data_IF_427363321778
#
_entry.id   IF_427363321778
#
_cell.length_a   1.000
_cell.length_b   1.000
_cell.length_c   1.000
_cell.angle_alpha   90.00
_cell.angle_beta   90.00
_cell.angle_gamma   90.00
#
_symmetry.space_group_name_H-M   'P 1'
#
loop_
_entity.id
_entity.type
_entity.pdbx_description
1 polymer ?
#
# COMPACT_ATOMS: atom_id res chain seq x y z
N UNK A 1 20.98 19.05 4.03
CA UNK A 1 20.01 18.83 3.91
C UNK A 1 18.83 19.29 4.76
N UNK A 2 17.36 20.24 4.54
CA UNK A 2 17.14 21.45 4.66
C UNK A 2 15.71 20.56 6.06
N UNK A 3 15.75 19.51 6.30
CA UNK A 3 14.86 19.04 7.08
C UNK A 3 15.87 19.24 8.35
N UNK A 4 16.61 18.54 8.38
CA UNK A 4 17.94 18.18 9.52
C UNK A 4 17.68 19.89 9.59
N UNK A 5 18.34 20.80 8.83
CA UNK A 5 18.65 21.56 9.32
C UNK A 5 17.56 22.62 10.32
N UNK A 6 16.30 22.35 9.64
CA UNK A 6 15.04 22.80 10.44
C UNK A 6 14.84 22.35 11.44
N UNK A 7 15.25 20.67 12.25
CA UNK A 7 15.24 20.28 12.87
C UNK A 7 16.38 20.89 14.04
N UNK A 8 18.00 21.33 13.91
CA UNK A 8 18.94 22.00 14.50
C UNK A 8 18.24 23.14 15.25
N UNK A 9 17.41 24.25 14.20
CA UNK A 9 16.63 25.31 14.58
C UNK A 9 16.17 25.11 15.65
N UNK A 10 14.95 24.64 15.47
CA UNK A 10 13.77 24.37 16.22
C UNK A 10 14.44 23.66 17.82
N UNK A 11 15.36 22.86 17.71
CA UNK A 11 16.32 22.50 18.92
C UNK A 11 16.98 23.32 19.47
N UNK A 12 17.54 24.61 18.98
CA UNK A 12 18.28 25.76 19.44
C UNK A 12 17.11 26.68 19.89
N UNK A 13 15.55 26.82 19.72
CA UNK A 13 14.80 27.54 19.76
C UNK A 13 13.84 26.88 20.92
N UNK A 14 14.05 25.96 20.66
CA UNK A 14 13.44 24.97 22.15
C UNK A 14 14.40 24.65 23.73
N UNK A 15 15.37 24.75 23.24
CA UNK A 15 16.32 24.92 24.68
C UNK A 15 17.25 26.09 25.05
N UNK A 16 17.35 26.92 24.13
CA UNK A 16 18.40 28.24 24.03
C UNK A 16 17.00 29.48 24.36
N UNK A 17 15.85 29.38 23.35
CA UNK A 17 15.20 30.22 23.14
C UNK A 17 15.90 31.16 21.64
N UNK A 18 15.59 32.76 21.59
CA UNK A 18 16.30 33.81 20.46
C UNK A 18 15.33 33.82 19.40
N UNK A 19 15.92 34.75 18.68
CA UNK A 19 15.10 35.35 17.13
C UNK A 19 14.93 33.72 16.32
N UNK A 20 13.03 34.15 15.84
CA UNK A 20 12.36 34.92 15.64
C UNK A 20 11.48 34.74 17.17
N UNK A 21 11.73 33.56 18.02
CA UNK A 21 10.47 33.36 18.90
C UNK A 21 10.49 33.62 20.35
N UNK A 22 11.83 34.34 20.39
CA UNK A 22 12.48 34.63 22.26
C UNK A 22 12.42 32.93 23.01
N UNK A 23 11.78 33.36 24.30
CA UNK A 23 11.33 32.15 24.65
C UNK A 23 10.22 31.69 24.38
N UNK A 24 9.67 31.84 23.51
CA UNK A 24 8.23 31.17 23.41
C UNK A 24 8.01 29.57 23.56
N UNK A 25 9.17 29.16 22.79
CA UNK A 25 9.31 27.21 22.70
C UNK A 25 10.00 26.88 23.69
N UNK A 26 10.54 27.76 24.48
CA UNK A 26 11.53 26.70 25.33
C UNK A 26 11.04 25.73 26.78
N UNK A 27 11.30 24.04 26.22
CA UNK A 27 10.78 23.23 26.71
C UNK A 27 9.22 22.71 26.07
N UNK A 28 8.82 23.20 25.10
CA UNK A 28 8.02 23.42 24.05
C UNK A 28 7.69 22.13 23.34
N UNK A 29 8.92 21.63 22.79
CA UNK A 29 8.97 20.64 21.79
C UNK A 29 9.40 19.05 22.29
N UNK A 30 8.90 18.18 22.10
CA UNK A 30 9.52 17.11 22.52
C UNK A 30 10.23 16.05 21.03
N UNK A 31 11.72 16.27 21.08
CA UNK A 31 12.85 15.65 20.34
C UNK A 31 13.03 14.00 20.07
N UNK A 32 12.38 13.56 20.89
CA UNK A 32 12.16 12.11 21.05
C UNK A 32 11.03 11.53 20.21
N UNK A 33 10.05 12.26 19.87
CA UNK A 33 8.50 11.87 19.10
C UNK A 33 8.57 12.46 18.03
N UNK A 34 9.64 12.60 17.08
CA UNK A 34 9.56 13.31 15.82
C UNK A 34 8.98 12.52 14.26
N UNK A 35 7.74 13.25 14.00
CA UNK A 35 7.37 13.16 12.32
C UNK A 35 7.73 14.00 11.24
N UNK A 36 8.21 13.22 10.00
CA UNK A 36 7.85 14.30 8.88
C UNK A 36 7.23 13.96 7.77
N UNK A 37 6.99 14.92 7.64
CA UNK A 37 5.98 14.74 6.38
C UNK A 37 6.53 15.54 4.85
N UNK A 38 6.36 14.99 3.72
CA UNK A 38 7.03 15.53 2.55
C UNK A 38 6.11 15.89 1.10
N UNK A 39 6.24 16.12 0.54
CA UNK A 39 5.07 16.07 -0.74
C UNK A 39 6.10 15.82 -1.81
N UNK A 40 5.84 15.29 -3.00
CA UNK A 40 6.06 15.10 -3.96
C UNK A 40 7.85 14.68 -4.01
N UNK A 41 8.86 15.99 -4.80
CA UNK A 41 10.26 15.74 -4.16
C UNK A 41 10.82 15.91 -2.72
N UNK A 42 9.81 16.58 -2.02
CA UNK A 42 9.78 16.45 -0.44
C UNK A 42 9.43 15.05 0.20
N UNK A 43 8.53 14.36 -0.25
CA UNK A 43 8.56 13.25 -0.06
C UNK A 43 9.60 12.19 0.13
N UNK A 44 10.41 12.01 -0.98
CA UNK A 44 11.60 11.35 -0.98
C UNK A 44 12.89 11.90 0.04
N UNK A 45 12.38 13.34 0.16
CA UNK A 45 13.47 14.60 1.42
C UNK A 45 13.10 13.89 2.67
N UNK A 46 11.65 13.35 3.04
CA UNK A 46 11.64 13.23 4.25
C UNK A 46 12.41 11.64 4.23
N UNK A 47 12.01 10.72 3.24
CA UNK A 47 12.77 9.11 4.01
C UNK A 47 14.61 9.33 3.31
N UNK A 48 14.86 10.49 2.79
CA UNK A 48 16.24 10.49 2.84
C UNK A 48 16.81 11.34 4.12
N UNK A 49 16.25 12.18 4.83
CA UNK A 49 16.29 12.52 6.06
C UNK A 49 16.34 11.66 7.37
N UNK A 50 15.39 10.54 7.15
CA UNK A 50 15.27 9.62 7.91
C UNK A 50 16.33 8.72 8.32
N UNK A 51 17.22 8.25 6.59
CA UNK A 51 18.36 7.96 6.63
C UNK A 51 19.49 8.52 7.32
N UNK A 52 19.59 9.87 6.82
CA UNK A 52 20.87 10.63 7.46
C UNK A 52 20.72 10.84 8.66
N UNK A 53 19.34 11.07 9.34
CA UNK A 53 19.41 11.81 10.70
C UNK A 53 19.98 10.84 11.92
N UNK A 54 20.36 9.43 11.22
CA UNK A 54 21.29 8.59 12.48
C UNK A 54 20.97 8.62 13.95
N UNK A 55 19.87 8.71 14.01
CA UNK A 55 19.40 8.41 15.65
C UNK A 55 19.33 9.59 16.66
N UNK A 56 19.81 11.47 15.73
CA UNK A 56 20.19 12.59 16.56
C UNK A 56 18.73 12.88 17.04
N UNK A 57 17.42 12.86 16.07
CA UNK A 57 16.35 13.20 16.58
C UNK A 57 15.08 11.60 16.26
N UNK A 58 14.54 11.93 17.05
CA UNK A 58 13.86 10.48 17.71
C UNK A 58 12.56 10.40 16.56
N UNK A 59 12.93 10.18 15.14
CA UNK A 59 11.88 10.43 13.98
C UNK A 59 11.33 9.15 13.86
N UNK A 60 10.34 8.86 14.25
CA UNK A 60 9.29 7.36 14.87
C UNK A 60 8.39 7.55 13.28
N UNK A 61 8.39 8.44 12.49
CA UNK A 61 6.67 8.27 11.57
C UNK A 61 7.20 9.33 10.46
N UNK A 62 7.54 8.35 9.74
CA UNK A 62 7.87 9.36 7.91
C UNK A 62 6.59 8.98 6.84
N UNK A 63 6.38 10.01 6.11
CA UNK A 63 4.61 10.32 5.48
C UNK A 63 5.35 11.19 4.18
N UNK A 64 5.53 10.17 3.33
CA UNK A 64 5.66 10.57 2.14
C UNK A 64 4.55 11.09 1.20
N UNK A 65 4.22 11.88 0.88
CA UNK A 65 2.71 12.60 0.42
C UNK A 65 3.49 12.31 -0.96
N UNK A 66 2.23 11.69 -1.75
CA UNK A 66 2.55 11.30 -3.55
C UNK A 66 4.12 11.61 -3.63
N UNK A 67 5.01 11.05 -3.42
CA UNK A 67 5.96 11.06 -3.15
C UNK A 67 6.72 10.72 -4.98
N UNK A 68 8.08 11.50 -5.26
CA UNK A 68 9.00 10.86 -6.15
C UNK A 68 9.88 9.94 -5.63
N UNK A 69 10.51 9.24 -6.70
CA UNK A 69 11.37 8.06 -5.97
C UNK A 69 12.82 7.73 -7.03
N UNK A 70 13.53 8.55 -7.32
CA UNK A 70 14.49 9.31 -7.69
C UNK A 70 16.06 8.15 -7.65
N UNK A 71 16.25 8.73 -6.25
CA UNK A 71 17.03 7.60 -5.67
C UNK A 71 16.84 6.30 -4.38
N UNK A 72 15.41 6.18 -4.85
CA UNK A 72 15.17 4.87 -4.32
C UNK A 72 15.50 4.86 -2.67
N UNK A 73 15.37 6.19 -1.72
CA UNK A 73 15.79 5.71 0.09
C UNK A 73 14.65 4.43 0.73
N UNK A 74 14.97 4.38 1.01
CA UNK A 74 14.25 2.99 2.31
C UNK A 74 13.76 3.62 3.93
N UNK A 75 12.61 3.94 4.57
CA UNK A 75 12.25 4.03 5.70
C UNK A 75 12.49 2.56 6.23
N UNK A 76 13.27 1.75 7.00
CA UNK A 76 12.76 0.69 7.62
C UNK A 76 13.02 1.04 9.28
N UNK A 77 12.42 0.02 10.19
CA UNK A 77 12.39 0.40 11.60
C UNK A 77 11.47 1.55 12.34
N UNK A 78 10.46 1.93 11.33
CA UNK A 78 9.87 3.33 11.48
C UNK A 78 8.67 3.21 11.22
N UNK A 79 7.79 3.87 11.63
CA UNK A 79 6.36 3.98 10.94
C UNK A 79 6.49 4.32 9.70
N UNK A 80 6.01 4.00 8.56
CA UNK A 80 5.66 4.78 7.28
C UNK A 80 4.54 4.46 6.70
N UNK A 81 4.06 5.63 6.13
CA UNK A 81 3.24 5.74 5.71
C UNK A 81 3.00 6.57 4.21
N UNK A 82 2.49 6.07 2.70
CA UNK A 82 2.81 6.47 1.94
C UNK A 82 1.41 7.14 0.86
N UNK A 83 1.28 8.56 1.04
CA UNK A 83 -0.06 8.60 0.28
C UNK A 83 -0.14 8.73 -0.89
N UNK A 84 -0.90 7.84 -2.01
CA UNK A 84 -0.34 7.75 -3.69
C UNK A 84 -1.90 8.55 -4.16
N UNK A 85 -1.72 9.77 -4.93
CA UNK A 85 -2.66 10.08 -6.02
C UNK A 85 -3.61 9.63 -7.32
N UNK A 86 -4.18 9.11 -6.89
CA UNK A 86 -4.74 8.14 -8.22
C UNK A 86 -4.37 8.54 -9.51
N UNK A 87 -4.51 10.26 -10.03
CA UNK A 87 -4.47 10.72 -10.98
C UNK A 87 -2.74 11.72 -11.36
N UNK A 88 -2.75 11.68 -10.13
CA UNK A 88 -0.88 11.97 -10.36
C UNK A 88 0.36 11.06 -11.33
N UNK A 89 1.03 11.95 -11.68
CA UNK A 89 1.79 11.37 -12.67
C UNK A 89 2.60 10.29 -12.14
N UNK A 90 3.28 10.04 -11.18
CA UNK A 90 4.11 9.32 -10.32
C UNK A 90 3.47 8.13 -9.65
N UNK A 91 3.48 7.26 -10.23
CA UNK A 91 3.35 5.26 -9.41
C UNK A 91 4.22 4.72 -8.57
N UNK A 92 5.32 5.80 -8.35
CA UNK A 92 6.58 5.45 -8.44
C UNK A 92 6.45 5.17 -6.67
N UNK A 93 5.96 6.04 -5.89
CA UNK A 93 5.57 6.26 -4.47
C UNK A 93 5.71 4.77 -4.05
N UNK A 94 4.53 3.67 -4.14
CA UNK A 94 4.49 3.07 -4.14
C UNK A 94 5.51 1.81 -3.94
N UNK A 95 6.81 2.22 -4.45
CA UNK A 95 8.06 1.36 -4.00
C UNK A 95 8.82 1.56 -2.57
N UNK A 96 8.56 2.53 -1.99
CA UNK A 96 8.78 3.12 -0.67
C UNK A 96 8.38 1.94 0.32
N UNK A 97 6.81 1.43 0.14
CA UNK A 97 6.10 0.58 0.67
C UNK A 97 6.30 -0.87 0.57
N UNK A 98 6.81 -0.94 -0.95
CA UNK A 98 7.51 -2.43 -1.54
C UNK A 98 9.00 -2.83 -1.18
N UNK A 99 9.86 -1.75 -1.07
CA UNK A 99 11.35 -1.60 -0.40
C UNK A 99 11.59 -1.80 0.64
N UNK A 100 10.59 -1.04 1.84
CA UNK A 100 10.80 -1.09 3.03
C UNK A 100 10.22 -2.71 4.03
N UNK A 101 8.92 -3.58 3.00
CA UNK A 101 8.27 -4.70 3.44
C UNK A 101 9.99 -5.75 3.85
N UNK A 102 9.89 -6.72 4.65
CA UNK A 102 10.92 -7.84 4.95
C UNK A 102 12.31 -6.96 4.20
N UNK A 103 12.36 -6.33 4.53
CA UNK A 103 14.13 -5.84 3.96
C UNK A 103 15.10 -5.60 5.40
N UNK A 104 14.29 -5.77 6.58
CA UNK A 104 14.74 -5.55 7.50
C UNK A 104 14.33 -6.58 8.40
N UNK A 105 14.86 -8.37 8.69
CA UNK A 105 14.34 -8.89 9.56
C UNK A 105 14.04 -8.48 11.00
N UNK A 106 12.57 -9.17 11.57
CA UNK A 106 12.85 -8.39 12.81
C UNK A 106 12.05 -6.80 12.61
N UNK A 107 11.72 -6.17 11.66
CA UNK A 107 11.19 -4.80 11.97
C UNK A 107 9.71 -4.59 12.37
N UNK A 108 9.52 -3.55 13.21
CA UNK A 108 7.97 -3.69 13.89
C UNK A 108 7.68 -2.36 13.80
N UNK A 109 8.17 -1.65 12.72
CA UNK A 109 7.58 -0.56 12.07
C UNK A 109 6.22 -0.72 11.16
N UNK A 110 5.08 -0.38 11.54
CA UNK A 110 4.16 -0.26 10.52
C UNK A 110 4.18 0.44 9.03
N UNK A 111 3.92 -0.62 8.26
CA UNK A 111 3.87 0.22 6.94
C UNK A 111 2.52 0.37 6.51
N UNK A 112 2.75 1.38 5.50
CA UNK A 112 1.01 1.57 5.16
C UNK A 112 1.17 2.38 3.83
N UNK A 113 0.14 2.07 2.54
CA UNK A 113 -0.14 2.95 1.54
C UNK A 113 -1.75 3.28 1.55
N UNK A 114 -1.83 4.36 1.21
CA UNK A 114 -2.89 5.03 1.13
C UNK A 114 -3.49 5.98 -0.31
N UNK A 115 -4.14 4.72 -1.19
CA UNK A 115 -4.68 5.20 -2.53
C UNK A 115 -5.38 5.45 -2.79
N UNK A 116 -5.49 7.31 -3.27
CA UNK A 116 -6.75 8.33 -2.75
C UNK A 116 -7.29 8.06 -4.55
N UNK A 117 -8.34 7.69 -4.92
CA UNK A 117 -9.38 7.53 -5.88
C UNK A 117 -9.42 8.67 -6.33
N UNK A 118 -8.81 8.73 -7.73
CA UNK A 118 -9.62 10.40 -8.05
C UNK A 118 -8.56 11.73 -7.77
N UNK A 119 -8.04 11.43 -6.62
CA UNK A 119 -6.82 12.64 -6.40
C UNK A 119 -5.58 13.31 -7.44
N UNK A 120 -5.61 14.13 -7.62
CA UNK A 120 -4.68 15.09 -8.37
C UNK A 120 -3.50 15.40 -7.69
N UNK A 121 -2.29 15.18 -8.14
CA UNK A 121 -1.08 15.38 -7.45
C UNK A 121 -0.47 16.90 -6.54
N UNK A 122 -1.08 17.66 -7.35
CA UNK A 122 -1.41 19.29 -6.78
C UNK A 122 -2.58 19.52 -5.86
N UNK A 123 -3.36 18.87 -6.07
CA UNK A 123 -4.43 19.22 -5.00
C UNK A 123 -4.53 19.38 -3.76
N UNK A 124 -3.72 18.34 -2.99
CA UNK A 124 -3.31 18.32 -1.51
C UNK A 124 -2.80 19.91 -0.91
N UNK A 125 -1.94 20.71 -2.06
CA UNK A 125 -1.26 21.85 -1.75
C UNK A 125 -2.03 23.03 -1.93
N UNK A 126 -2.34 24.13 -0.98
CA UNK A 126 -3.08 25.36 -1.10
C UNK A 126 -2.08 26.38 -1.96
N UNK A 127 -0.94 25.82 -2.55
CA UNK A 127 -0.05 27.09 -2.78
C UNK A 127 0.09 26.46 -4.87
N UNK A 128 0.07 24.82 -4.78
CA UNK A 128 -0.10 24.39 -6.12
C UNK A 128 -1.08 24.67 -6.77
N UNK A 129 -2.11 24.35 -6.28
CA UNK A 129 -3.28 23.90 -6.50
C UNK A 129 -4.43 24.96 -7.83
N UNK A 130 -4.97 24.35 -9.18
CA UNK A 130 -5.21 25.68 -9.38
C UNK A 130 -6.41 26.57 -8.47
N UNK A 131 -6.45 28.04 -9.05
CA UNK A 131 -7.27 28.92 -8.32
C UNK A 131 -5.98 29.54 -6.86
N UNK A 132 -5.34 28.82 -7.13
CA UNK A 132 -4.67 29.35 -5.85
C UNK A 132 -4.39 31.02 -5.80
N UNK A 133 -4.38 31.21 -6.73
CA UNK A 133 -3.32 32.63 -7.43
C UNK A 133 -1.82 32.51 -7.37
N UNK A 134 -0.73 31.77 -7.08
CA UNK A 134 0.64 32.16 -7.00
C UNK A 134 0.73 31.50 -8.31
N UNK A 135 2.21 31.93 -8.89
CA UNK A 135 2.86 31.29 -10.15
C UNK A 135 3.38 30.07 -9.69
N UNK A 136 2.87 28.93 -11.17
CA UNK A 136 3.61 28.07 -10.73
C UNK A 136 2.21 26.81 -10.72
N UNK A 137 1.01 27.38 -10.20
CA UNK A 137 -0.08 26.74 -9.69
C UNK A 137 -0.75 26.30 -10.98
N UNK A 138 -0.92 24.73 -10.88
CA UNK A 138 -1.62 24.65 -12.02
C UNK A 138 -2.32 22.89 -12.04
N UNK A 139 -3.05 22.18 -12.90
CA UNK A 139 -3.30 20.59 -12.52
C UNK A 139 -2.62 20.45 -13.86
N UNK A 140 -1.92 19.39 -12.84
CA UNK A 140 -0.64 18.91 -13.99
C UNK A 140 -0.81 17.24 -14.40
N UNK A 141 -2.33 17.00 -13.97
CA UNK A 141 -2.48 15.39 -14.70
C UNK A 141 -2.84 15.76 -16.26
N UNK A 142 -2.35 15.43 -17.10
CA UNK A 142 -2.44 15.65 -18.39
C UNK A 142 -3.00 14.00 -19.16
N UNK A 143 -4.37 13.76 -19.72
CA UNK A 143 -4.67 13.16 -20.24
C UNK A 143 -5.91 13.64 -21.21
N UNK A 144 -6.61 12.55 -21.66
CA UNK A 144 -7.74 12.85 -22.41
C UNK A 144 -9.39 13.30 -21.65
N UNK A 145 -10.24 13.76 -22.19
CA UNK A 145 -11.08 13.81 -22.09
C UNK A 145 -12.63 12.33 -21.30
N UNK A 146 -12.04 11.14 -22.15
CA UNK A 146 -12.59 10.13 -21.54
C UNK A 146 -12.09 9.73 -20.26
N UNK A 147 -11.19 9.73 -20.03
CA UNK A 147 -10.16 9.43 -18.38
C UNK A 147 -11.17 10.09 -17.45
N UNK A 148 -11.34 9.45 -16.45
CA UNK A 148 -11.81 8.76 -15.09
C UNK A 148 -11.02 10.24 -14.47
N UNK A 149 -10.01 10.68 -14.86
CA UNK A 149 -9.04 11.76 -14.06
C UNK A 149 -9.34 12.86 -14.36
N UNK A 150 -10.21 13.17 -15.57
CA UNK A 150 -10.59 14.01 -16.40
C UNK A 150 -11.41 14.91 -15.47
N UNK A 151 -10.87 16.47 -15.26
CA UNK A 151 -11.42 17.37 -14.15
C UNK A 151 -13.02 17.45 -14.33
N UNK A 152 -13.33 17.69 -15.27
CA UNK A 152 -14.89 17.24 -15.90
C UNK A 152 -15.73 15.69 -15.20
N UNK A 153 -14.72 14.92 -15.16
CA UNK A 153 -15.58 13.43 -14.79
C UNK A 153 -15.89 13.45 -13.06
N UNK A 154 -16.97 13.36 -12.72
CA UNK A 154 -17.62 12.90 -11.28
C UNK A 154 -16.17 11.93 -10.15
N UNK A 155 -15.67 10.96 -10.62
CA UNK A 155 -14.80 10.15 -10.50
C UNK A 155 -13.02 11.01 -10.01
N UNK A 156 -12.94 12.72 -10.34
CA UNK A 156 -12.16 13.59 -9.93
C UNK A 156 -12.52 14.10 -8.45
N UNK A 157 -12.02 13.66 -7.79
CA UNK A 157 -11.87 15.33 -6.49
C UNK A 157 -11.51 16.07 -6.62
N UNK A 158 -12.55 16.85 -6.34
CA UNK A 158 -12.20 18.59 -5.84
C UNK A 158 -11.01 18.71 -5.37
N UNK A 159 -10.28 19.83 -5.24
CA UNK A 159 -8.97 20.17 -4.56
C UNK A 159 -9.53 20.35 -2.92
N UNK A 160 -10.39 20.42 -2.52
CA UNK A 160 -11.00 20.85 -1.04
C UNK A 160 -10.88 19.07 -0.52
N UNK A 161 -11.78 18.63 -1.25
CA UNK A 161 -11.58 17.13 -0.90
C UNK A 161 -10.42 16.44 -0.74
N UNK A 162 -9.71 16.51 -1.57
CA UNK A 162 -8.32 16.17 -1.50
C UNK A 162 -7.42 16.49 -0.24
N UNK A 163 -7.71 17.64 0.34
CA UNK A 163 -7.30 18.27 1.39
C UNK A 163 -8.00 17.71 2.55
N UNK A 164 -9.08 17.41 2.83
CA UNK A 164 -9.74 16.75 3.59
C UNK A 164 -9.44 15.18 4.24
N UNK A 165 -8.90 14.52 2.94
CA UNK A 165 -8.19 13.50 2.97
C UNK A 165 -6.89 13.49 3.15
N UNK A 166 -6.00 14.48 3.15
CA UNK A 166 -4.79 14.88 3.32
C UNK A 166 -4.64 14.80 4.81
N UNK A 167 -5.49 16.51 5.64
CA UNK A 167 -5.79 16.46 7.01
C UNK A 167 -5.89 15.27 7.28
N UNK A 168 -6.96 14.10 7.33
CA UNK A 168 -7.27 12.95 7.96
C UNK A 168 -6.37 12.27 7.42
N UNK A 169 -5.61 12.00 6.83
CA UNK A 169 -4.36 11.16 6.55
C UNK A 169 -3.18 11.09 7.25
N UNK A 170 -2.62 12.46 7.12
CA UNK A 170 -1.35 12.73 7.36
C UNK A 170 -1.78 12.89 8.93
N UNK A 171 -2.67 14.22 9.78
CA UNK A 171 -2.81 14.29 11.20
C UNK A 171 -2.92 12.97 11.87
N UNK A 172 -3.76 11.78 11.14
CA UNK A 172 -4.61 10.69 12.00
C UNK A 172 -3.33 9.50 11.60
N UNK A 173 -2.40 9.98 10.67
CA UNK A 173 -0.99 8.86 10.79
C UNK A 173 -0.02 9.20 12.01
N UNK A 174 0.46 10.38 12.36
CA UNK A 174 1.24 11.22 13.25
C UNK A 174 0.75 11.29 14.58
N UNK A 175 -0.95 11.20 14.76
CA UNK A 175 -1.83 10.92 16.07
C UNK A 175 -1.31 9.46 16.13
N UNK A 176 -1.43 8.86 15.29
CA UNK A 176 -1.87 7.42 15.67
C UNK A 176 -0.10 6.84 16.27
N UNK A 177 1.19 7.30 15.45
CA UNK A 177 2.59 6.70 16.08
C UNK A 177 3.48 7.60 17.00
N UNK A 178 2.81 8.61 17.10
CA UNK A 178 3.66 9.30 17.74
C UNK A 178 2.33 9.91 18.69
N UNK A 179 1.59 10.13 18.83
CA UNK A 179 0.79 10.13 19.66
C UNK A 179 -0.12 9.16 20.82
N UNK A 180 0.24 7.74 19.81
CA UNK A 180 -0.40 6.92 20.86
C UNK A 180 -2.05 6.27 20.37
N UNK A 181 -2.55 7.52 19.74
CA UNK A 181 -4.08 7.25 19.38
C UNK A 181 -4.34 5.83 18.78
N UNK A 182 -4.84 4.82 19.57
CA UNK A 182 -5.18 3.66 18.73
C UNK A 182 -6.50 3.63 18.66
N UNK A 183 -7.70 4.62 18.81
CA UNK A 183 -9.02 4.16 17.90
C UNK A 183 -8.47 4.80 16.87
N UNK A 184 -7.72 5.20 16.31
CA UNK A 184 -7.49 5.26 14.98
C UNK A 184 -7.34 4.27 13.80
N UNK A 185 -6.50 3.07 14.77
CA UNK A 185 -6.16 2.17 13.97
C UNK A 185 -7.07 1.58 12.74
N UNK A 186 -8.43 1.51 12.70
CA UNK A 186 -9.44 1.32 11.97
C UNK A 186 -9.30 1.54 10.29
N UNK A 187 -8.43 3.11 10.62
CA UNK A 187 -8.40 4.08 9.10
C UNK A 187 -7.38 3.12 8.70
N UNK A 188 -6.22 2.81 8.99
CA UNK A 188 -5.08 1.78 8.76
C UNK A 188 -5.34 0.50 8.25
N UNK A 189 -7.01 -0.41 8.38
CA UNK A 189 -6.67 -1.25 8.07
C UNK A 189 -8.11 -1.34 7.02
N UNK A 190 -8.54 0.29 6.22
CA UNK A 190 -9.00 0.02 5.18
C UNK A 190 -10.53 0.90 5.71
N UNK A 191 -10.83 1.15 6.83
CA UNK A 191 -11.57 1.91 7.01
C UNK A 191 -12.12 2.93 7.07
N UNK A 192 -12.34 3.92 6.09
CA UNK A 192 -12.59 5.34 5.62
C UNK A 192 -13.24 6.39 6.32
N UNK A 193 -12.29 7.02 7.24
CA UNK A 193 -13.35 8.32 7.81
C UNK A 193 -14.17 9.01 7.07
N UNK A 194 -15.99 9.18 7.81
CA UNK A 194 -16.70 9.78 7.19
C UNK A 194 -16.03 11.50 6.66
N UNK A 195 -15.36 11.46 7.72
CA UNK A 195 -14.68 13.28 7.15
C UNK A 195 -14.06 13.23 5.98
N UNK A 196 -13.86 11.79 5.03
CA UNK A 196 -13.48 11.71 3.84
C UNK A 196 -14.20 11.74 2.68
N UNK A 197 -15.25 12.02 3.15
CA UNK A 197 -16.43 11.65 2.10
C UNK A 197 -16.74 12.78 0.91
N UNK A 198 -16.84 12.35 -0.36
CA UNK A 198 -17.36 11.03 -1.16
C UNK A 198 -15.93 10.39 -1.51
N UNK A 199 -14.37 11.00 -1.32
CA UNK A 199 -13.45 10.35 -1.70
C UNK A 199 -13.70 8.20 -0.85
N UNK A 200 -12.62 7.68 -2.46
CA UNK A 200 -12.38 6.49 -1.94
C UNK A 200 -11.24 6.31 -1.78
N UNK A 201 -10.85 5.77 -1.13
CA UNK A 201 -9.26 5.35 -0.38
C UNK A 201 -9.07 3.86 -0.10
N UNK A 202 -8.29 3.52 -0.78
CA UNK A 202 -7.54 1.73 -0.70
C UNK A 202 -6.23 2.07 0.38
N UNK A 203 -6.90 1.24 1.17
CA UNK A 203 -5.13 1.00 2.28
C UNK A 203 -4.58 -0.41 2.49
N UNK A 204 -3.43 -0.20 2.32
CA UNK A 204 -2.93 -1.53 2.49
C UNK A 204 -1.58 -1.33 3.91
N UNK A 205 -1.70 -2.40 4.43
CA UNK A 205 -0.87 -2.22 5.73
C UNK A 205 -0.25 -3.22 5.84
N UNK A 206 1.06 -3.30 6.28
CA UNK A 206 2.12 -4.25 6.81
C UNK A 206 1.86 -3.82 8.29
N UNK A 207 1.02 -4.94 8.95
CA UNK A 207 1.03 -5.02 10.72
C UNK A 207 2.12 -5.36 11.29
N UNK A 208 2.78 -4.63 12.75
CA UNK A 208 3.48 -5.64 13.35
C UNK A 208 3.25 -6.85 13.52
N UNK A 209 2.07 -7.27 14.12
CA UNK A 209 1.63 -8.15 14.61
C UNK A 209 0.81 -8.87 13.36
N UNK A 210 1.94 -9.60 12.61
CA UNK A 210 1.16 -10.62 11.44
C UNK A 210 1.88 -12.05 11.88
N UNK A 211 1.61 -13.06 11.11
CA UNK A 211 2.19 -14.70 10.79
C UNK A 211 2.00 -14.47 9.18
N UNK A 212 2.67 -14.21 8.92
CA UNK A 212 3.24 -14.45 6.78
C UNK A 212 3.35 -16.00 6.61
N UNK A 213 2.53 -16.55 6.02
CA UNK A 213 1.95 -17.45 5.46
C UNK A 213 2.97 -17.97 4.01
N UNK A 214 2.86 -16.58 3.18
CA UNK A 214 3.61 -16.72 2.16
C UNK A 214 3.91 -15.41 1.71
N UNK A 215 5.24 -15.01 1.56
CA UNK A 215 6.24 -13.71 1.32
C UNK A 215 5.93 -13.81 -0.40
N UNK A 216 6.21 -15.24 -1.34
CA UNK A 216 6.41 -14.78 -2.79
C UNK A 216 7.22 -14.08 -3.07
N UNK A 217 8.53 -14.29 -2.46
CA UNK A 217 9.68 -13.07 -2.96
C UNK A 217 10.61 -13.96 -3.89
N UNK A 218 10.36 -15.03 -3.94
CA UNK A 218 11.33 -16.11 -5.72
C UNK A 218 10.40 -17.05 -5.59
N UNK A 219 10.84 -17.92 -6.04
CA UNK A 219 10.48 -19.73 -7.31
C UNK A 219 10.24 -20.62 -6.03
N UNK A 220 11.28 -20.60 -4.80
CA UNK A 220 11.09 -21.70 -4.50
C UNK A 220 9.51 -21.53 -3.35
N UNK A 221 9.15 -20.17 -3.07
CA UNK A 221 7.84 -20.24 -2.36
C UNK A 221 6.28 -20.82 -3.28
N UNK A 222 6.66 -20.92 -4.91
CA UNK A 222 5.85 -21.51 -4.75
C UNK A 222 5.62 -22.80 -4.69
N UNK A 223 6.39 -23.81 -4.00
CA UNK A 223 6.64 -25.46 -3.26
C UNK A 223 6.49 -25.18 -2.04
N UNK A 224 7.03 -24.34 -1.41
CA UNK A 224 7.23 -24.25 0.00
C UNK A 224 7.12 -22.87 0.47
N UNK A 225 5.66 -22.62 1.79
CA UNK A 225 5.48 -21.05 2.06
C UNK A 225 6.80 -20.69 2.93
N UNK A 226 6.68 -19.23 3.73
CA UNK A 226 7.08 -18.76 4.53
C UNK A 226 7.07 -19.41 5.72
N UNK A 227 6.37 -20.34 5.88
CA UNK A 227 5.70 -20.98 7.34
C UNK A 227 6.79 -22.56 6.98
N UNK A 228 6.99 -22.88 5.95
CA UNK A 228 7.63 -24.50 5.71
C UNK A 228 6.53 -25.29 4.93
N UNK A 229 5.18 -24.97 4.83
CA UNK A 229 4.29 -25.74 4.18
C UNK A 229 4.13 -25.62 3.37
N UNK A 230 3.52 -27.03 2.49
CA UNK A 230 3.69 -27.06 1.00
C UNK A 230 2.26 -26.16 0.40
N UNK A 231 2.59 -25.79 -0.75
CA UNK A 231 2.38 -24.97 -1.68
C UNK A 231 2.01 -25.74 -2.83
N UNK A 232 0.13 -25.76 -2.92
CA UNK A 232 0.06 -26.76 -4.21
C UNK A 232 -1.07 -25.86 -5.05
N UNK A 233 -0.72 -26.12 -6.41
CA UNK A 233 -1.65 -25.23 -7.49
C UNK A 233 -2.38 -26.07 -8.32
N UNK A 234 -3.41 -25.93 -8.53
CA UNK A 234 -4.35 -26.61 -9.28
C UNK A 234 -5.39 -25.56 -10.13
N UNK A 235 -5.53 -26.72 -11.60
CA UNK A 235 -6.56 -25.54 -12.87
C UNK A 235 -6.03 -24.28 -12.62
N UNK A 236 -4.90 -23.90 -12.26
CA UNK A 236 -4.36 -22.23 -12.89
C UNK A 236 -2.72 -22.33 -13.12
N UNK A 237 -2.56 -21.01 -14.01
CA UNK A 237 -1.18 -20.97 -14.53
C UNK A 237 -0.50 -19.79 -13.56
N UNK A 238 0.71 -19.95 -13.48
CA UNK A 238 1.20 -19.54 -12.06
C UNK A 238 2.37 -18.65 -12.59
N UNK A 239 2.72 -17.40 -12.30
CA UNK A 239 4.53 -17.58 -12.87
C UNK A 239 4.81 -16.01 -11.79
N UNK A 240 5.72 -16.17 -11.19
CA UNK A 240 6.75 -15.01 -10.66
C UNK A 240 6.53 -13.62 -11.78
N UNK A 241 6.85 -12.51 -11.78
CA UNK A 241 6.85 -11.62 -12.52
C UNK A 241 7.36 -10.35 -11.56
N UNK A 242 7.88 -8.97 -11.86
CA UNK A 242 8.67 -8.22 -10.87
C UNK A 242 10.18 -8.82 -10.73
N UNK A 243 10.49 -8.38 -9.05
CA UNK A 243 11.48 -9.38 -8.10
C UNK A 243 12.82 -8.24 -9.31
N UNK A 244 14.01 -9.17 -8.81
CA UNK A 244 15.02 -8.11 -8.83
C UNK A 244 15.56 -8.16 -10.08
N UNK A 245 14.90 -9.19 -10.89
CA UNK A 245 14.66 -9.31 -12.32
C UNK A 245 13.93 -8.22 -12.48
N UNK A 246 13.13 -7.62 -12.77
CA UNK A 246 12.11 -6.53 -12.71
C UNK A 246 11.08 -7.18 -13.85
N UNK A 247 10.78 -8.31 -13.86
CA UNK A 247 9.76 -8.70 -15.41
C UNK A 247 8.66 -8.15 -15.18
N UNK A 248 8.45 -7.82 -16.71
CA UNK A 248 6.72 -7.53 -16.51
C UNK A 248 5.55 -8.69 -16.02
N UNK A 249 4.91 -7.60 -15.65
CA UNK A 249 3.64 -8.67 -15.04
C UNK A 249 2.28 -8.41 -15.89
N UNK A 250 1.88 -7.48 -16.80
CA UNK A 250 0.95 -7.33 -17.55
C UNK A 250 1.10 -8.37 -18.41
N UNK A 251 -0.15 -8.86 -19.15
CA UNK A 251 0.05 -8.92 -19.93
C UNK A 251 0.58 -8.42 -21.51
N UNK A 252 0.02 -7.17 -21.50
CA UNK A 252 0.52 -6.31 -22.69
C UNK A 252 1.82 -5.81 -22.19
N UNK A 253 2.78 -5.85 -23.30
CA UNK A 253 4.44 -5.48 -23.43
C UNK A 253 4.48 -3.92 -23.87
N UNK A 254 5.82 -3.45 -23.59
CA UNK A 254 6.17 -2.01 -24.16
C UNK A 254 5.28 -1.11 -22.52
N UNK A 255 4.72 -1.24 -21.53
CA UNK A 255 3.74 -0.52 -20.84
C UNK A 255 4.15 -0.31 -19.23
N UNK A 256 5.56 -0.18 -19.56
CA UNK A 256 6.38 -0.40 -18.23
C UNK A 256 6.10 0.39 -17.44
N UNK A 257 5.44 2.13 -17.63
CA UNK A 257 4.89 3.01 -16.76
C UNK A 257 3.67 2.44 -16.15
N UNK A 258 2.85 1.68 -16.30
CA UNK A 258 1.78 1.16 -15.85
C UNK A 258 2.27 0.17 -14.64
N UNK A 259 3.08 -0.33 -14.53
CA UNK A 259 4.33 -1.18 -13.38
C UNK A 259 4.73 -0.64 -12.44
N UNK A 260 4.17 0.09 -11.53
CA UNK A 260 4.96 0.86 -10.64
C UNK A 260 5.52 -0.31 -9.63
N UNK A 261 5.40 -1.27 -9.63
CA UNK A 261 6.20 -2.62 -8.92
C UNK A 261 7.02 -3.20 -9.48
N UNK A 262 7.07 -2.99 -10.93
CA UNK A 262 8.18 -3.78 -11.63
C UNK A 262 10.11 -3.09 -11.04
N UNK A 263 9.97 -1.77 -10.47
CA UNK A 263 11.13 -1.46 -10.09
C UNK A 263 11.58 -0.25 -11.04
N UNK A 264 12.36 0.21 -10.83
CA UNK A 264 13.08 1.40 -11.56
C UNK A 264 14.50 0.99 -12.00
N UNK A 265 14.91 1.06 -13.36
CA UNK A 265 16.46 0.63 -13.98
C UNK A 265 17.26 1.59 -13.20
N UNK A 266 16.91 3.18 -13.51
CA UNK A 266 17.36 4.22 -13.45
C UNK A 266 17.66 4.17 -11.75
N UNK A 267 17.06 4.21 -10.68
CA UNK A 267 17.20 4.59 -9.27
C UNK A 267 17.66 3.33 -9.04
N UNK A 268 17.44 2.58 -9.03
CA UNK A 268 18.31 1.06 -8.98
C UNK A 268 17.81 0.38 -7.96
N UNK A 269 17.68 -0.60 -7.36
CA UNK A 269 16.86 -1.95 -6.79
C UNK A 269 16.17 -2.83 -6.91
N UNK A 270 15.60 -3.36 -6.46
CA UNK A 270 14.55 -4.77 -6.82
C UNK A 270 13.57 -4.81 -7.30
N UNK A 271 12.91 -4.64 -7.94
CA UNK A 271 11.06 -5.12 -8.44
C UNK A 271 10.50 -5.69 -7.39
N UNK A 272 9.08 -5.20 -7.21
CA UNK A 272 8.12 -6.43 -5.74
C UNK A 272 7.61 -7.67 -6.88
N UNK A 273 8.15 -8.65 -6.21
CA UNK A 273 7.72 -9.88 -6.72
C UNK A 273 6.84 -10.18 -6.50
N UNK A 274 5.73 -10.49 -7.58
CA UNK A 274 4.32 -10.49 -7.77
C UNK A 274 3.98 -12.14 -8.31
N UNK A 275 3.31 -12.74 -7.59
CA UNK A 275 2.22 -14.26 -8.34
C UNK A 275 1.91 -13.74 -9.50
N UNK A 276 1.92 -14.08 -10.57
CA UNK A 276 1.10 -13.70 -11.92
C UNK A 276 -0.01 -15.07 -11.64
N UNK A 277 -1.47 -14.84 -11.79
CA UNK A 277 -2.14 -16.26 -11.66
C UNK A 277 -3.42 -15.63 -12.52
N UNK A 278 -3.34 -16.91 -13.47
CA UNK A 278 -4.73 -17.12 -14.70
C UNK A 278 -5.59 -18.67 -14.91
N UNK A 279 -6.48 -18.05 -15.07
CA UNK A 279 -7.29 -19.55 -14.86
C UNK A 279 -8.48 -19.01 -16.57
N UNK A 280 -8.86 -20.50 -16.60
CA UNK A 280 -9.68 -20.94 -17.85
C UNK A 280 -11.23 -21.66 -16.98
N UNK A 281 -11.42 -21.38 -15.69
CA UNK A 281 -12.15 -22.49 -15.06
C UNK A 281 -11.75 -22.58 -13.41
N UNK A 282 -12.64 -23.46 -12.88
CA UNK A 282 -12.03 -23.72 -11.54
C UNK A 282 -10.94 -23.67 -11.11
N UNK A 283 -10.03 -23.24 -9.76
CA UNK A 283 -8.37 -23.91 -9.49
C UNK A 283 -8.60 -23.12 -8.23
N UNK A 284 -7.20 -23.49 -7.34
CA UNK A 284 -6.73 -23.68 -6.24
C UNK A 284 -5.47 -22.82 -6.43
N UNK A 285 -4.78 -21.69 -5.04
CA UNK A 285 -3.70 -21.52 -4.95
C UNK A 285 -3.49 -21.83 -3.31
N UNK A 286 -3.30 -23.04 -3.05
CA UNK A 286 -3.42 -23.44 -1.24
C UNK A 286 -2.18 -23.62 -0.82
N UNK A 287 -2.02 -22.73 0.26
CA UNK A 287 -0.95 -22.91 1.17
C UNK A 287 -1.29 -23.84 2.42
N UNK A 288 -0.35 -24.39 2.50
CA UNK A 288 -0.64 -25.72 3.76
C UNK A 288 -0.11 -24.80 4.94
N UNK A 289 -0.64 -24.80 6.39
CA UNK A 289 -0.61 -24.61 7.17
C UNK A 289 0.18 -25.20 8.11
N UNK A 290 1.51 -25.51 8.79
CA UNK A 290 1.89 -26.64 9.18
C UNK A 290 1.86 -26.31 10.72
N UNK A 291 1.48 -27.82 11.77
CA UNK A 291 1.57 -27.89 12.72
C UNK A 291 1.96 -26.93 13.57
N UNK A 292 1.50 -26.65 14.61
CA UNK A 292 2.26 -25.28 15.71
C UNK A 292 1.89 -23.63 15.23
N UNK A 293 1.63 -24.01 13.97
CA UNK A 293 1.15 -22.38 13.25
C UNK A 293 -0.18 -22.38 12.88
N UNK A 294 -1.05 -23.35 13.32
CA UNK A 294 -2.43 -23.30 13.10
C UNK A 294 -3.02 -22.52 14.23
N UNK A 295 -2.72 -21.77 15.04
CA UNK A 295 -3.65 -20.80 16.16
C UNK A 295 -3.45 -19.38 15.45
N UNK A 296 -4.28 -19.14 15.12
CA UNK A 296 -4.52 -17.84 14.40
C UNK A 296 -5.73 -16.82 15.12
N UNK A 297 -6.31 -17.33 16.38
CA UNK A 297 -6.85 -16.03 17.21
C UNK A 297 -6.44 -15.12 17.55
N UNK A 298 -5.42 -15.04 17.67
CA UNK A 298 -4.60 -13.61 18.22
C UNK A 298 -4.91 -12.77 16.99
N UNK A 299 -5.25 -12.86 15.67
CA UNK A 299 -5.20 -12.15 14.98
C UNK A 299 -6.70 -11.94 14.33
N UNK A 300 -6.93 -10.68 13.58
CA UNK A 300 -8.46 -10.40 13.13
C UNK A 300 -8.43 -10.67 11.92
N UNK A 301 -7.41 -10.90 10.92
CA UNK A 301 -7.98 -10.79 9.40
C UNK A 301 -6.58 -11.74 9.04
N UNK A 302 -6.89 -12.41 7.78
CA UNK A 302 -6.49 -12.79 6.39
C UNK A 302 -6.43 -11.68 5.52
N UNK A 303 -4.51 -11.33 4.90
CA UNK A 303 -4.82 -10.46 3.73
C UNK A 303 -3.49 -10.86 3.00
N UNK A 304 -4.04 -10.33 1.88
CA UNK A 304 -3.09 -10.43 0.46
C UNK A 304 -3.32 -9.27 -0.10
N UNK A 305 -2.09 -8.53 -0.70
CA UNK A 305 -2.27 -7.90 -2.29
C UNK A 305 -2.57 -8.30 -3.41
N UNK A 306 -3.71 -7.52 -4.28
CA UNK A 306 -3.34 -8.10 -5.43
C UNK A 306 -4.09 -6.75 -6.48
N UNK A 307 -4.27 -7.34 -7.86
CA UNK A 307 -4.72 -5.96 -8.04
C UNK A 307 -5.25 -7.15 -9.78
N UNK A 308 -5.81 -6.59 -11.01
CA UNK A 308 -6.38 -7.10 -12.28
C UNK A 308 -5.50 -6.36 -13.09
N UNK A 309 -4.94 -7.46 -13.74
CA UNK A 309 -4.16 -7.49 -14.63
C UNK A 309 -5.23 -6.69 -16.31
N UNK A 310 -5.74 -5.40 -15.78
CA UNK A 310 -6.68 -5.13 -17.19
C UNK A 310 -6.54 -4.90 -18.65
N UNK A 311 -5.41 -5.67 -19.10
CA UNK A 311 -4.65 -5.51 -20.36
C UNK A 311 -4.75 -7.15 -20.99
N UNK A 312 -4.76 -8.23 -20.05
CA UNK A 312 -5.46 -9.56 -20.21
C UNK A 312 -6.97 -9.73 -21.08
N UNK A 313 -6.93 -10.17 -22.10
CA UNK A 313 -7.98 -10.64 -22.51
C UNK A 313 -8.69 -11.68 -21.87
N UNK A 314 -8.45 -12.66 -20.69
CA UNK A 314 -9.32 -12.88 -19.84
C UNK A 314 -10.04 -11.95 -19.09
N UNK A 315 -9.64 -10.89 -18.84
CA UNK A 315 -10.43 -9.60 -17.95
C UNK A 315 -11.32 -8.70 -18.78
N UNK A 316 -12.62 -9.01 -19.34
CA UNK A 316 -13.44 -8.32 -20.36
C UNK A 316 -13.56 -6.91 -19.43
N UNK A 317 -13.09 -6.33 -18.95
CA UNK A 317 -13.43 -4.74 -18.41
C UNK A 317 -14.49 -5.42 -17.49
N UNK A 318 -14.34 -6.19 -16.42
CA UNK A 318 -15.36 -6.73 -15.64
C UNK A 318 -14.21 -6.75 -14.23
N UNK A 319 -14.66 -6.39 -13.11
CA UNK A 319 -14.05 -7.08 -11.82
C UNK A 319 -14.10 -8.03 -11.37
N UNK A 320 -12.65 -8.69 -10.59
CA UNK A 320 -12.45 -10.34 -10.84
C UNK A 320 -12.87 -10.62 -9.22
N UNK A 321 -13.19 -11.64 -8.95
CA UNK A 321 -13.68 -12.17 -7.70
C UNK A 321 -13.17 -13.52 -7.40
N UNK A 322 -12.76 -13.44 -6.58
CA UNK A 322 -11.86 -14.98 -6.21
C UNK A 322 -12.43 -15.25 -4.46
N UNK A 323 -12.80 -16.85 -3.58
CA UNK A 323 -12.89 -16.92 -2.68
C UNK A 323 -11.49 -17.07 -1.74
N UNK A 324 -11.17 -16.76 -0.26
CA UNK A 324 -10.02 -17.32 0.49
C UNK A 324 -11.29 -18.39 1.66
N UNK A 325 -10.22 -19.36 1.33
CA UNK A 325 -10.90 -20.50 1.87
C UNK A 325 -10.16 -20.94 3.16
N UNK A 326 -10.20 -21.22 4.05
CA UNK A 326 -9.82 -22.04 5.76
C UNK A 326 -10.27 -23.28 6.15
N UNK A 327 -9.48 -23.97 5.96
CA UNK A 327 -9.42 -25.20 6.78
C UNK A 327 -8.66 -25.38 7.53
N UNK A 328 -9.48 -26.35 8.56
CA UNK A 328 -8.78 -26.97 10.03
C UNK A 328 -8.17 -28.21 10.04
N UNK A 329 -7.28 -28.28 11.42
CA UNK A 329 -7.26 -29.75 11.66
C UNK A 329 -8.32 -31.22 11.47
N UNK A 330 -9.78 -30.78 11.77
CA UNK A 330 -10.53 -31.55 11.41
C UNK A 330 -11.19 -31.73 10.03
N UNK A 331 -11.02 -30.94 8.95
CA UNK A 331 -11.00 -31.04 7.59
C UNK A 331 -12.14 -29.97 7.50
N UNK A 332 -12.96 -29.19 9.27
CA UNK A 332 -14.04 -28.54 8.49
C UNK A 332 -13.31 -27.09 7.76
N UNK A 333 -14.11 -26.57 7.04
CA UNK A 333 -13.80 -25.30 6.22
C UNK A 333 -14.73 -24.23 5.87
N UNK A 334 -14.39 -23.20 5.94
CA UNK A 334 -15.28 -22.07 5.24
C UNK A 334 -14.66 -21.20 3.92
N UNK A 335 -15.12 -20.57 3.36
CA UNK A 335 -14.86 -19.77 2.13
C UNK A 335 -15.43 -18.68 2.31
N UNK A 336 -14.97 -17.46 1.78
CA UNK A 336 -15.20 -16.11 2.10
C UNK A 336 -15.03 -15.32 0.88
N UNK A 337 -15.51 -14.91 -0.09
CA UNK A 337 -16.09 -13.77 -0.87
C UNK A 337 -14.79 -12.86 -1.21
N UNK A 338 -13.78 -12.34 -1.77
CA UNK A 338 -13.11 -11.21 -1.54
C UNK A 338 -13.92 -10.15 -2.07
N UNK A 339 -14.78 -9.58 -3.04
CA UNK A 339 -15.24 -8.78 -3.38
C UNK A 339 -16.51 -7.99 -2.66
N UNK A 340 -16.93 -8.66 -1.30
CA UNK A 340 -17.29 -8.19 -0.35
C UNK A 340 -16.56 -7.08 0.74
N UNK A 341 -15.17 -7.27 0.56
CA UNK A 341 -14.31 -6.80 1.51
C UNK A 341 -13.72 -6.12 1.08
N UNK A 342 -13.04 -5.76 -0.35
CA UNK A 342 -12.18 -4.95 -0.97
C UNK A 342 -12.53 -4.60 -2.46
N UNK A 343 -12.14 -3.35 -2.66
CA UNK A 343 -12.21 -2.90 -4.65
C UNK A 343 -10.97 -3.34 -4.60
N UNK A 344 -9.89 -3.91 -4.20
CA UNK A 344 -8.42 -4.68 -4.74
C UNK A 344 -8.54 -4.86 -6.55
N UNK A 345 -9.48 -5.69 -6.31
CA UNK A 345 -9.59 -6.57 -7.66
C UNK A 345 -10.44 -6.27 -8.65
N UNK A 346 -11.22 -5.09 -8.16
CA UNK A 346 -11.92 -3.81 -9.02
C UNK A 346 -11.35 -4.18 -10.77
N UNK A 347 -11.55 -4.03 -11.38
CA UNK A 347 -11.53 -3.45 -12.56
C UNK A 347 -11.35 -1.91 -12.90
N UNK A 348 -10.13 -1.19 -12.44
CA UNK A 348 -9.85 -0.27 -12.71
C UNK A 348 -10.55 1.05 -13.36
N UNK A 349 -10.90 2.26 -13.11
CA UNK A 349 -12.18 3.50 -14.17
C UNK A 349 -11.28 3.28 -15.13
N UNK A 350 -12.14 3.58 -16.23
CA UNK A 350 -11.86 3.78 -17.73
C UNK A 350 -10.87 4.97 -17.63
N UNK A 351 -9.66 4.35 -18.08
CA UNK A 351 -9.10 5.78 -19.12
C UNK A 351 -8.81 4.87 -20.84
N UNK A 352 -8.80 6.08 -21.41
CA UNK A 352 -8.69 5.32 -22.99
C UNK A 352 -7.50 5.02 -23.18
N UNK A 353 -6.53 5.59 -22.66
CA UNK A 353 -4.71 5.50 -22.82
C UNK A 353 -4.87 4.38 -21.59
N UNK A 354 -4.52 2.96 -22.08
CA UNK A 354 -4.41 2.13 -20.74
C UNK A 354 -3.11 2.25 -20.38
N UNK A 355 -1.72 3.74 -20.56
CA UNK A 355 -0.81 3.93 -20.25
C UNK A 355 -0.89 4.91 -19.25
N UNK A 356 -2.11 5.19 -18.95
CA UNK A 356 -2.38 6.20 -17.37
C UNK A 356 -2.78 5.23 -16.19
N UNK A 357 -3.46 3.89 -16.55
CA UNK A 357 -3.75 3.25 -15.77
C UNK A 357 -2.74 2.07 -14.95
N UNK A 358 -1.85 2.62 -13.63
CA UNK A 358 -1.57 1.83 -12.96
C UNK A 358 -1.71 0.30 -12.41
N UNK A 359 -1.22 -0.94 -12.48
CA UNK A 359 -1.16 -1.85 -11.73
C UNK A 359 -0.94 -1.98 -10.69
N UNK A 360 -2.06 -1.40 -10.04
CA UNK A 360 -0.97 -0.85 -8.51
C UNK A 360 -1.82 -2.17 -7.32
N UNK A 361 -1.03 -2.72 -6.39
CA UNK A 361 -1.74 -3.61 -5.79
C UNK A 361 -2.06 -2.76 -4.65
N UNK A 362 -3.36 -3.62 -4.34
CA UNK A 362 -3.72 -3.46 -2.69
C UNK A 362 -4.42 -4.25 -2.14
N UNK A 363 -4.38 -4.08 -0.68
CA UNK A 363 -5.30 -4.80 0.09
C UNK A 363 -6.38 -5.76 0.11
N UNK A 364 -6.34 -6.78 0.10
CA UNK A 364 -7.95 -7.62 0.24
C UNK A 364 -7.36 -8.18 1.57
N UNK A 365 -8.54 -7.94 2.37
CA UNK A 365 -8.34 -8.05 4.20
C UNK A 365 -9.67 -8.69 4.28
N UNK A 366 -9.99 -10.06 4.71
CA UNK A 366 -11.53 -10.39 4.74
C UNK A 366 -10.90 -10.27 6.72
N UNK A 367 -11.97 -10.44 7.36
CA UNK A 367 -12.20 -10.53 9.17
C UNK A 367 -12.05 -12.21 9.19
N UNK A 368 -11.31 -12.55 10.25
CA UNK A 368 -11.43 -14.20 10.46
C UNK A 368 -12.84 -14.90 11.08
N UNK A 369 -13.73 -13.46 11.54
CA UNK A 369 -15.07 -13.99 12.43
C UNK A 369 -16.05 -14.12 10.58
N UNK A 370 -15.60 -13.87 9.73
CA UNK A 370 -16.28 -14.38 8.21
C UNK A 370 -16.13 -15.84 7.63
N UNK A 371 -15.30 -16.36 8.75
CA UNK A 371 -14.86 -17.75 8.39
C UNK A 371 -15.14 -18.91 9.69
N UNK A 372 -16.74 -18.93 9.16
CA UNK A 372 -17.85 -19.61 10.22
C UNK A 372 -17.28 -21.24 10.51
N UNK A 373 -17.56 -21.81 11.22
CA UNK A 373 -17.53 -23.05 11.47
C UNK A 373 -16.24 -23.71 11.04
N UNK A 374 -15.00 -23.16 11.13
CA UNK A 374 -13.50 -23.35 11.24
C UNK A 374 -12.80 -23.22 12.73
N UNK A 375 -12.12 -24.08 13.11
CA UNK A 375 -11.26 -23.74 13.86
C UNK A 375 -9.99 -22.93 13.69
N UNK A 376 -10.52 -21.46 14.22
CA UNK A 376 -9.20 -20.96 14.43
C UNK A 376 -7.98 -21.32 15.33
N UNK A 377 -8.01 -22.12 16.40
CA UNK A 377 -6.93 -22.84 17.02
C UNK A 377 -5.78 -23.47 16.11
N UNK A 378 -6.18 -23.82 15.05
CA UNK A 378 -5.66 -25.14 14.67
C UNK A 378 -5.95 -25.10 12.51
N UNK A 379 -5.67 -24.31 12.36
CA UNK A 379 -5.50 -23.73 10.81
C UNK A 379 -4.59 -24.65 10.07
N UNK A 380 -4.81 -25.36 9.00
CA UNK A 380 -3.97 -26.01 8.26
C UNK A 380 -3.98 -26.11 6.59
N UNK A 381 -4.84 -24.71 6.19
CA UNK A 381 -4.49 -24.19 4.82
C UNK A 381 -5.12 -22.93 4.99
N UNK A 382 -4.54 -22.65 3.66
CA UNK A 382 -5.12 -21.16 3.30
C UNK A 382 -5.49 -21.30 1.59
N UNK A 383 -5.93 -21.51 0.96
CA UNK A 383 -6.61 -21.35 -0.23
C UNK A 383 -6.89 -19.95 -0.82
N UNK A 384 -6.35 -19.44 -1.95
CA UNK A 384 -7.34 -18.51 -2.98
C UNK A 384 -7.87 -19.63 -3.83
N UNK A 385 -9.24 -19.64 -3.95
CA UNK A 385 -10.14 -20.61 -4.55
C UNK A 385 -10.54 -19.57 -6.06
N UNK A 386 -10.11 -20.02 -6.90
CA UNK A 386 -10.50 -19.09 -8.09
C UNK A 386 -11.55 -19.68 -9.17
N UNK A 387 -12.30 -19.36 -10.38
CA UNK A 387 -13.06 -19.94 -11.11
C UNK A 387 -14.61 -19.12 -10.75
N UNK A 388 -14.96 -18.26 -9.56
CA UNK A 388 -15.92 -17.54 -9.59
C UNK A 388 -16.43 -16.94 -10.61
N UNK A 389 -15.18 -15.86 -11.14
CA UNK A 389 -15.40 -15.55 -12.48
C UNK A 389 -15.20 -16.67 -13.92
N UNK A 390 -15.66 -17.26 -14.76
CA UNK A 390 -15.18 -18.19 -15.47
C UNK A 390 -13.62 -18.18 -16.20
N UNK A 391 -13.14 -16.64 -15.93
CA UNK A 391 -11.71 -16.68 -16.66
C UNK A 391 -11.23 -15.48 -15.91
N UNK A 392 -9.68 -15.04 -15.64
CA UNK A 392 -9.33 -14.37 -15.13
C UNK A 392 -7.77 -14.12 -14.96
N UNK A 393 -7.11 -13.03 -14.96
CA UNK A 393 -5.48 -12.77 -14.61
C UNK A 393 -5.33 -11.83 -13.61
N UNK A 394 -4.60 -12.40 -12.56
CA UNK A 394 -4.32 -11.35 -11.33
C UNK A 394 -2.86 -11.40 -11.19
N UNK A 395 -2.35 -10.40 -10.57
CA UNK A 395 -1.03 -9.84 -9.76
C UNK A 395 -1.59 -10.17 -8.10
N UNK A 396 -1.30 -11.38 -7.48
CA UNK A 396 -1.32 -11.47 -6.01
C UNK A 396 0.27 -11.20 -5.77
N UNK A 397 0.45 -11.00 -4.41
CA UNK A 397 1.80 -10.58 -3.65
C UNK A 397 1.35 -10.52 -1.86
N UNK A 398 2.33 -11.38 -1.00
CA UNK A 398 1.87 -11.00 0.34
C UNK A 398 0.55 -12.35 0.44
N UNK A 399 0.63 -13.09 1.72
CA UNK A 399 -0.56 -13.76 1.96
C UNK A 399 0.14 -14.25 3.89
N UNK A 400 -0.80 -13.38 4.75
CA UNK A 400 -0.61 -13.50 5.97
C UNK A 400 -1.94 -13.67 6.93
N UNK A 401 -2.11 -13.66 8.10
CA UNK A 401 -2.81 -13.55 9.34
C UNK A 401 -2.37 -11.92 9.73
N UNK A 402 -3.01 -10.97 10.16
CA UNK A 402 -2.64 -9.92 10.84
C UNK A 402 -3.98 -9.59 11.76
N UNK A 403 -3.41 -8.70 12.92
CA UNK A 403 -4.14 -8.09 13.66
C UNK A 403 -4.61 -6.84 13.31
#
# INVERSE_FOLDING_TARGET
MLVQKHLDLWKTWATKGGKPFGARFLGAIDFQRVGTMGHSRGGEGVVRHYQINAGRYGVRAVLPLDPSNFFRPVATGTALAVVLARCGANGSGVEYYDDARYRVGGDRGAKHTVTVMGANHNYFNSVWTPGSGWAGASDDWRGGRQSACHPSRRTRLTAAQQRDVGIAYVAGFFRRYLGGEKVLAPMWRGQTPRSVAPAKVLVSSLAPQRRDVNRLLNASHLRRNALGGQVTQTGISVKLCGGPRQLPCLHRTGVRANEPHQGSPDAGGPGLSILKVSWSGKGSYTNAIPAGNGDVRRFQAVVFRGALDFTDPRNPRRNQNLHIKLTDASGRSASVATLRHSAALDYPPRVVADEETPFLLNQVRVPLSAFEGVDLRDVRAVSLDFGVTPKGSIGITDLAFTS
#
